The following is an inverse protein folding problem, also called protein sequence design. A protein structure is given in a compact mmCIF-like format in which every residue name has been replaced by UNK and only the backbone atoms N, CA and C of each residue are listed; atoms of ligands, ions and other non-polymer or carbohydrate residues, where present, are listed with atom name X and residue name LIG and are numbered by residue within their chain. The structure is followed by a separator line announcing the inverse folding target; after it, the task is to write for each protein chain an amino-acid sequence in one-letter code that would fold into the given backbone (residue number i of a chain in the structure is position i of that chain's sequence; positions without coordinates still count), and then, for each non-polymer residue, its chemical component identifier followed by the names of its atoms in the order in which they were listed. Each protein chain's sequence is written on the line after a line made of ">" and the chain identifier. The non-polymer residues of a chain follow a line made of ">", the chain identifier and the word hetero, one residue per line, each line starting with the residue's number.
data_IF_279221443842
#
_entry.id   IF_279221443842
#
_cell.length_a   1.000
_cell.length_b   1.000
_cell.length_c   1.000
_cell.angle_alpha   90.00
_cell.angle_beta   90.00
_cell.angle_gamma   90.00
#
_symmetry.space_group_name_H-M   'P 1'
#
loop_
_entity.id
_entity.type
_entity.pdbx_description
1 polymer ?
#
# COMPACT_ATOMS: atom_id res chain seq x y z
N UNK A 1 3.57 13.11 -19.39
CA UNK A 1 2.86 14.01 -18.54
C UNK A 1 4.58 15.05 -17.97
N UNK A 2 3.99 16.15 -18.13
CA UNK A 2 5.12 16.87 -17.91
C UNK A 2 5.48 17.25 -16.51
N UNK A 3 6.16 16.34 -15.61
CA UNK A 3 6.07 16.69 -13.99
C UNK A 3 7.25 16.08 -13.50
N UNK A 4 8.37 16.40 -14.46
CA UNK A 4 9.93 16.30 -13.58
C UNK A 4 10.39 17.58 -12.75
N UNK A 5 9.87 18.75 -12.85
CA UNK A 5 9.68 20.16 -12.58
C UNK A 5 8.74 20.63 -11.61
N UNK A 6 7.83 19.90 -11.06
CA UNK A 6 6.69 20.35 -10.39
C UNK A 6 7.09 20.01 -8.83
N UNK A 7 6.44 20.45 -7.70
CA UNK A 7 6.46 20.63 -6.71
C UNK A 7 6.18 19.77 -6.20
N UNK A 8 7.07 18.13 -4.98
CA UNK A 8 6.73 17.30 -4.80
C UNK A 8 6.21 17.24 -3.25
N UNK A 9 4.97 16.34 -3.18
CA UNK A 9 4.73 16.49 -1.73
C UNK A 9 5.18 15.90 -0.67
N UNK A 10 5.28 16.87 0.75
CA UNK A 10 6.00 16.09 1.97
C UNK A 10 5.28 15.33 2.52
N UNK A 11 4.32 14.86 2.44
CA UNK A 11 3.28 13.55 3.00
C UNK A 11 3.33 12.24 2.20
N UNK A 12 4.97 11.76 1.78
CA UNK A 12 5.08 10.19 1.26
C UNK A 12 6.07 9.77 2.46
N UNK A 13 5.11 8.82 2.94
CA UNK A 13 5.86 7.88 3.92
C UNK A 13 6.61 6.91 3.06
N UNK A 14 8.31 6.74 2.43
CA UNK A 14 8.56 5.74 1.72
C UNK A 14 9.14 4.65 2.27
N UNK A 15 8.19 3.53 2.49
CA UNK A 15 8.79 2.13 3.23
C UNK A 15 9.43 1.49 2.32
N UNK A 16 10.03 1.59 1.08
CA UNK A 16 9.93 0.57 0.11
C UNK A 16 11.55 -0.12 1.11
N UNK A 17 12.41 0.49 1.61
CA UNK A 17 13.55 0.13 2.08
C UNK A 17 13.61 -0.64 3.26
N UNK A 18 12.40 -0.34 4.22
CA UNK A 18 11.83 -0.95 5.49
C UNK A 18 11.81 -2.55 4.84
N UNK A 19 12.60 -3.03 4.67
CA UNK A 19 12.85 -4.34 4.04
C UNK A 19 11.42 -5.27 5.20
N UNK A 20 11.06 -6.53 4.70
CA UNK A 20 10.12 -7.21 5.14
C UNK A 20 10.27 -7.40 6.73
N UNK A 21 9.22 -7.06 8.12
CA UNK A 21 9.87 -6.71 9.43
C UNK A 21 10.53 -7.98 9.13
N UNK A 22 11.78 -7.87 9.76
CA UNK A 22 12.40 -9.44 9.72
C UNK A 22 11.17 -10.39 10.57
N UNK A 23 10.96 -11.22 10.15
CA UNK A 23 10.27 -11.63 10.47
C UNK A 23 11.70 -13.06 11.71
N UNK A 24 11.90 -11.93 12.63
CA UNK A 24 13.12 -12.62 13.63
C UNK A 24 12.04 -13.99 13.88
N UNK A 25 12.39 -15.50 13.57
CA UNK A 25 12.86 -16.21 13.09
C UNK A 25 13.12 -16.23 14.91
N UNK A 26 12.29 -15.88 15.84
CA UNK A 26 12.49 -15.72 17.37
C UNK A 26 12.18 -17.23 17.35
N UNK A 27 13.65 -17.52 18.46
CA UNK A 27 13.82 -18.80 18.25
C UNK A 27 12.21 -19.79 19.17
N UNK A 28 11.34 -19.57 19.28
CA UNK A 28 9.72 -20.16 19.21
C UNK A 28 9.44 -21.30 17.86
N UNK A 29 9.52 -20.65 16.64
CA UNK A 29 9.80 -21.93 15.52
C UNK A 29 10.49 -22.72 15.53
N UNK A 30 11.89 -22.40 15.54
CA UNK A 30 12.74 -23.72 16.18
C UNK A 30 13.04 -24.34 17.14
N UNK A 31 12.49 -23.51 18.00
CA UNK A 31 12.22 -24.67 19.44
C UNK A 31 10.77 -25.37 19.35
N UNK A 32 10.37 -25.06 18.55
CA UNK A 32 9.06 -25.97 18.28
C UNK A 32 9.30 -27.28 17.67
N UNK A 33 10.02 -27.08 16.37
CA UNK A 33 10.71 -27.94 15.19
C UNK A 33 11.85 -28.65 16.14
N UNK A 34 12.81 -28.29 17.29
CA UNK A 34 13.64 -28.92 17.70
C UNK A 34 12.76 -30.06 19.02
N UNK A 35 11.49 -29.22 19.40
CA UNK A 35 10.66 -30.42 20.47
C UNK A 35 10.18 -31.64 19.87
N UNK A 36 9.37 -30.99 18.76
CA UNK A 36 8.46 -32.02 17.82
C UNK A 36 9.55 -33.30 17.52
N UNK A 37 10.54 -32.57 17.03
CA UNK A 37 11.40 -33.91 16.22
C UNK A 37 12.25 -34.56 17.58
N UNK A 38 12.14 -33.75 18.75
CA UNK A 38 12.74 -34.84 19.96
C UNK A 38 11.97 -36.20 20.51
N UNK A 39 10.39 -35.31 19.93
CA UNK A 39 9.06 -36.63 20.45
C UNK A 39 9.42 -37.46 19.30
N UNK A 40 9.78 -37.33 18.10
CA UNK A 40 9.66 -38.36 16.92
C UNK A 40 11.08 -39.10 16.90
N UNK A 41 11.85 -39.23 18.02
CA UNK A 41 13.13 -39.77 17.65
C UNK A 41 14.59 -39.24 17.26
N UNK A 42 14.15 -38.36 16.66
CA UNK A 42 15.34 -37.82 15.63
C UNK A 42 16.11 -36.59 16.26
N UNK A 43 17.47 -36.57 16.03
CA UNK A 43 18.85 -35.64 16.68
C UNK A 43 18.35 -34.29 15.86
N UNK A 44 18.02 -33.43 16.69
CA UNK A 44 17.92 -32.14 16.82
C UNK A 44 19.08 -31.36 16.22
N UNK A 45 20.75 -32.04 16.37
CA UNK A 45 21.69 -31.49 15.33
C UNK A 45 22.15 -31.76 13.72
N UNK A 46 21.34 -32.52 13.48
CA UNK A 46 20.37 -32.71 11.74
C UNK A 46 20.15 -31.83 11.09
N UNK A 47 18.95 -31.23 12.21
CA UNK A 47 18.29 -29.96 11.42
C UNK A 47 18.65 -29.26 11.44
N UNK A 48 19.58 -28.87 12.79
CA UNK A 48 20.38 -27.75 13.21
C UNK A 48 21.53 -27.46 11.90
N UNK A 49 22.36 -28.55 11.48
CA UNK A 49 23.42 -28.50 10.28
C UNK A 49 22.41 -27.88 9.05
N UNK A 50 21.13 -28.91 8.94
CA UNK A 50 20.62 -28.21 7.40
C UNK A 50 19.76 -26.72 7.55
N UNK A 51 19.55 -26.29 8.63
CA UNK A 51 18.89 -24.94 8.98
C UNK A 51 20.18 -23.50 8.69
N UNK A 52 21.62 -24.48 8.85
CA UNK A 52 22.43 -22.84 9.01
C UNK A 52 23.43 -23.21 7.62
N UNK A 53 22.59 -24.22 6.61
CA UNK A 53 22.77 -23.52 5.27
C UNK A 53 21.77 -22.90 4.88
N UNK A 54 20.82 -22.48 5.32
CA UNK A 54 19.63 -21.50 4.86
C UNK A 54 19.62 -19.76 5.12
N UNK A 55 21.03 -19.57 5.86
CA UNK A 55 21.35 -18.37 6.21
C UNK A 55 22.32 -17.03 5.84
N UNK A 56 22.32 -17.82 4.50
CA UNK A 56 23.24 -16.86 3.57
C UNK A 56 22.21 -16.79 2.01
N UNK A 57 21.39 -16.62 2.38
CA UNK A 57 20.53 -16.32 0.99
C UNK A 57 20.35 -14.23 1.24
N UNK A 58 21.53 -13.82 0.82
CA UNK A 58 21.49 -12.32 0.62
C UNK A 58 20.48 -11.80 1.48
N UNK A 59 20.87 -10.54 2.42
CA UNK A 59 20.21 -9.64 2.60
C UNK A 59 21.16 -8.84 1.76
N UNK A 60 20.44 -8.93 0.34
CA UNK A 60 20.28 -8.26 -0.55
C UNK A 60 19.38 -6.59 -0.12
N UNK A 61 20.45 -5.66 0.60
CA UNK A 61 19.79 -4.58 0.57
C UNK A 61 19.28 -3.76 -0.93
N UNK A 62 17.92 -3.93 -0.31
CA UNK A 62 17.14 -3.72 -1.52
C UNK A 62 17.17 -2.06 -1.62
N UNK A 63 18.28 -2.18 -2.49
CA UNK A 63 18.40 -0.33 -3.27
C UNK A 63 17.16 -0.62 -4.27
N UNK A 64 16.53 0.32 -3.75
CA UNK A 64 15.26 0.99 -4.58
C UNK A 64 16.05 0.94 -6.21
N UNK A 65 15.22 0.49 -7.37
CA UNK A 65 16.11 0.52 -8.86
C UNK A 65 16.05 2.26 -9.34
N UNK A 66 16.43 2.11 -10.01
CA UNK A 66 16.41 3.99 -10.31
C UNK A 66 14.72 3.79 -11.26
N UNK A 67 14.24 3.08 -11.64
CA UNK A 67 12.77 2.73 -12.14
C UNK A 67 12.20 3.42 -11.10
N UNK A 68 11.94 2.40 -10.16
CA UNK A 68 10.99 2.43 -9.04
C UNK A 68 11.37 4.17 -8.65
N UNK A 69 12.53 4.58 -8.15
CA UNK A 69 12.92 5.65 -7.98
C UNK A 69 12.77 7.15 -8.24
N UNK A 70 12.22 6.84 -9.44
CA UNK A 70 11.06 7.74 -10.85
C UNK A 70 10.07 7.37 -10.76
N UNK A 71 9.20 6.72 -10.48
CA UNK A 71 7.69 6.14 -10.04
C UNK A 71 7.47 6.76 -8.96
N UNK A 72 8.27 6.55 -8.13
CA UNK A 72 7.89 7.10 -6.67
C UNK A 72 8.27 8.80 -6.40
N UNK A 73 8.80 9.44 -7.39
CA UNK A 73 8.96 10.93 -7.54
C UNK A 73 8.16 11.23 -8.27
N UNK A 74 7.80 10.76 -9.39
CA UNK A 74 6.15 10.74 -10.39
C UNK A 74 5.47 10.77 -8.79
N UNK A 75 4.99 10.19 -8.16
CA UNK A 75 3.52 9.52 -7.69
C UNK A 75 3.86 11.10 -6.36
N UNK A 76 4.76 11.09 -5.60
CA UNK A 76 5.13 12.57 -4.89
C UNK A 76 4.76 13.84 -5.69
N UNK A 77 5.00 14.37 -7.11
CA UNK A 77 4.35 15.14 -8.14
C UNK A 77 3.02 15.14 -7.85
N UNK A 78 2.43 13.91 -8.38
CA UNK A 78 0.82 13.83 -8.39
C UNK A 78 0.06 14.10 -7.19
N UNK A 79 0.31 13.46 -5.95
CA UNK A 79 0.05 13.47 -4.68
C UNK A 79 0.23 15.52 -4.49
N UNK A 80 0.98 15.60 -4.73
CA UNK A 80 1.23 17.33 -4.64
C UNK A 80 0.66 17.99 -5.54
N UNK A 81 -0.13 17.94 -6.78
CA UNK A 81 -1.08 18.22 -7.64
C UNK A 81 -2.39 17.89 -6.81
N UNK A 82 -2.93 16.63 -6.51
CA UNK A 82 -4.22 16.47 -5.94
C UNK A 82 -3.87 17.65 -4.25
N UNK A 83 -3.36 18.09 -3.55
CA UNK A 83 -3.06 18.57 -2.51
C UNK A 83 -3.60 20.18 -2.89
N UNK A 84 -3.18 20.60 -4.15
CA UNK A 84 -3.19 21.83 -4.65
C UNK A 84 -4.57 22.22 -4.95
N UNK A 85 -5.06 21.40 -5.46
CA UNK A 85 -6.08 20.98 -5.86
C UNK A 85 -7.41 21.48 -4.68
N UNK A 86 -7.34 20.35 -4.09
CA UNK A 86 -8.53 20.10 -3.27
C UNK A 86 -8.61 21.15 -1.96
N UNK A 87 -7.03 21.88 -1.42
CA UNK A 87 -6.61 22.48 -0.78
C UNK A 87 -7.76 23.87 -1.34
N UNK A 88 -7.71 24.57 -2.39
CA UNK A 88 -8.25 25.13 -3.17
C UNK A 88 -9.61 25.18 -3.10
N UNK A 89 -10.32 23.78 -3.76
CA UNK A 89 -11.31 23.61 -3.48
C UNK A 89 -12.19 23.71 -2.20
N UNK A 90 -11.90 23.14 -1.17
CA UNK A 90 -11.71 23.09 0.16
C UNK A 90 -12.28 24.27 1.06
N UNK A 91 -11.69 25.47 0.33
CA UNK A 91 -11.40 26.45 1.00
C UNK A 91 -12.71 27.76 -0.03
N UNK A 92 -12.75 27.63 -1.14
CA UNK A 92 -13.40 28.06 -1.88
C UNK A 92 -15.25 27.57 -1.23
N UNK A 93 -15.45 26.44 -0.26
CA UNK A 93 -16.48 25.99 -0.09
C UNK A 93 -16.30 26.02 1.54
N UNK A 94 -15.94 27.24 2.05
CA UNK A 94 -15.58 27.22 3.55
C UNK A 94 -15.04 25.71 4.08
N UNK A 95 -14.41 25.21 3.77
CA UNK A 95 -13.79 24.36 4.47
C UNK A 95 -12.59 23.55 4.66
N UNK A 96 -11.96 23.10 5.54
CA UNK A 96 -10.84 22.71 5.63
C UNK A 96 -9.89 21.50 5.23
N UNK A 97 -9.31 21.32 4.22
CA UNK A 97 -8.32 20.36 3.64
C UNK A 97 -7.29 19.51 4.45
N UNK A 98 -7.47 18.54 4.63
CA UNK A 98 -6.37 17.86 5.58
C UNK A 98 -5.84 16.65 4.47
N UNK A 99 -4.59 16.94 4.28
CA UNK A 99 -3.91 15.96 3.01
C UNK A 99 -3.56 14.86 3.73
N UNK A 100 -3.83 13.68 2.88
CA UNK A 100 -3.83 12.45 3.14
C UNK A 100 -2.25 11.91 3.04
N UNK A 101 -1.99 10.27 3.79
CA UNK A 101 -0.34 10.35 3.88
C UNK A 101 -0.11 9.55 2.53
N UNK A 102 0.71 9.09 1.62
CA UNK A 102 1.17 8.42 0.51
C UNK A 102 2.02 7.78 1.39
N UNK A 103 1.67 6.35 1.65
CA UNK A 103 2.50 5.09 1.95
C UNK A 103 3.06 4.25 0.74
N UNK A 104 4.27 4.54 0.32
CA UNK A 104 4.88 3.80 -0.96
C UNK A 104 5.79 2.52 0.26
N UNK A 105 4.64 1.24 -0.61
CA UNK A 105 5.66 -0.17 -0.32
C UNK A 105 6.57 -1.43 -1.03
N UNK A 106 6.88 -2.33 -0.64
CA UNK A 106 6.69 -3.69 -1.29
C UNK A 106 7.09 -4.48 -0.83
N UNK A 107 5.67 -5.55 -1.61
CA UNK A 107 5.00 -6.93 -1.39
C UNK A 107 3.99 -7.04 -0.21
N UNK A 108 4.52 -6.38 0.57
CA UNK A 108 3.27 -6.14 1.94
C UNK A 108 2.97 -4.94 2.79
N UNK A 109 1.92 -4.52 3.36
CA UNK A 109 2.32 -3.57 4.47
C UNK A 109 0.98 -4.03 5.38
N UNK A 110 1.22 -3.74 6.40
CA UNK A 110 0.65 -3.87 7.47
C UNK A 110 -0.66 -1.79 7.70
N UNK A 111 -1.54 -1.78 7.79
CA UNK A 111 -2.61 -0.59 7.59
C UNK A 111 -3.70 -0.63 8.70
N UNK A 112 -4.62 0.22 9.24
CA UNK A 112 -5.40 0.16 9.99
C UNK A 112 -6.45 -0.69 9.39
N UNK A 113 -6.72 -1.12 8.23
CA UNK A 113 -7.52 -1.55 8.00
C UNK A 113 -7.40 -2.98 7.21
N UNK A 114 -6.53 -3.51 8.25
CA UNK A 114 -5.73 -4.58 7.77
C UNK A 114 -4.16 -5.18 7.18
N UNK A 115 -3.98 -6.30 6.85
CA UNK A 115 -2.70 -6.33 5.68
C UNK A 115 -2.73 -6.55 4.48
N UNK A 116 -2.24 -5.55 3.82
CA UNK A 116 -1.98 -6.13 2.23
C UNK A 116 -0.98 -6.35 1.72
N UNK A 117 -1.22 -6.92 0.51
CA UNK A 117 0.02 -7.19 -0.21
C UNK A 117 -0.31 -6.80 -1.64
N UNK A 118 0.92 -7.09 -2.34
CA UNK A 118 0.93 -6.13 -3.49
C UNK A 118 -0.39 -6.91 -4.80
N UNK A 119 -0.83 -8.02 -4.41
CA UNK A 119 -1.89 -8.51 -4.93
C UNK A 119 -3.69 -7.55 -4.96
N UNK A 120 -3.50 -7.08 -3.88
CA UNK A 120 -4.48 -6.04 -3.48
C UNK A 120 -4.80 -4.45 -4.66
N UNK A 121 -3.60 -4.34 -5.01
CA UNK A 121 -3.27 -2.95 -6.02
C UNK A 121 -3.31 -2.03 -4.88
N UNK A 122 -3.30 -1.11 -5.68
CA UNK A 122 -3.43 0.41 -5.06
C UNK A 122 -4.62 0.45 -3.60
N UNK A 123 -4.63 1.32 -2.72
CA UNK A 123 -5.92 1.42 -2.14
C UNK A 123 -5.63 2.75 -1.09
N UNK A 124 -7.10 3.25 -0.55
CA UNK A 124 -6.98 4.12 0.43
C UNK A 124 -7.62 3.33 1.86
N UNK A 125 -7.00 3.58 2.87
CA UNK A 125 -7.66 3.22 4.23
C UNK A 125 -8.18 4.56 5.14
N UNK A 126 -9.60 4.10 5.09
CA UNK A 126 -10.53 5.16 5.93
C UNK A 126 -10.14 5.12 7.23
N UNK A 127 -9.29 3.96 8.03
CA UNK A 127 -9.32 3.77 9.47
C UNK A 127 -7.72 4.68 9.88
N UNK A 128 -7.34 4.86 8.97
CA UNK A 128 -5.85 5.53 9.12
C UNK A 128 -5.58 7.04 7.97
N UNK A 129 -6.43 7.03 6.97
CA UNK A 129 -6.60 8.54 6.80
C UNK A 129 -5.67 8.17 5.80
N UNK A 130 -4.75 6.73 4.92
CA UNK A 130 -3.46 7.28 3.98
C UNK A 130 -3.96 6.27 3.24
N UNK A 131 -3.42 6.87 1.58
CA UNK A 131 -3.64 6.02 0.13
C UNK A 131 -2.12 4.81 0.40
N UNK A 132 -1.89 3.62 0.15
CA UNK A 132 -1.33 2.74 -0.11
C UNK A 132 -0.55 2.28 -1.37
N UNK A 133 0.51 2.48 -2.13
CA UNK A 133 0.99 1.88 -3.02
C UNK A 133 2.00 1.34 -2.92
N UNK A 134 2.00 -0.03 -3.93
CA UNK A 134 3.30 -0.46 -4.42
C UNK A 134 3.69 -0.55 -5.71
N UNK A 135 4.60 0.20 -5.81
CA UNK A 135 5.24 0.78 -7.22
C UNK A 135 4.90 -0.61 -8.35
N UNK A 136 5.56 -1.67 -7.80
CA UNK A 136 5.13 -2.71 -8.72
C UNK A 136 3.81 -3.35 -9.82
N UNK A 137 2.77 -2.08 -8.82
CA UNK A 137 1.53 -2.23 -9.99
C UNK A 137 1.56 -1.17 -10.82
N UNK A 138 2.22 -0.57 -10.93
CA UNK A 138 2.62 0.49 -12.13
C UNK A 138 2.90 -0.40 -13.16
N UNK A 139 4.11 -1.41 -13.07
CA UNK A 139 4.54 -2.19 -14.07
C UNK A 139 3.28 -3.09 -14.24
N UNK A 140 2.58 -4.09 -13.18
CA UNK A 140 1.31 -4.83 -13.87
C UNK A 140 0.16 -3.91 -14.81
N UNK A 141 -0.09 -2.51 -14.62
CA UNK A 141 -1.12 -1.66 -15.37
C UNK A 141 -0.59 -1.64 -16.53
N UNK A 142 0.86 -1.46 -16.79
CA UNK A 142 1.30 -1.55 -18.10
C UNK A 142 1.08 -2.84 -19.31
N UNK A 143 1.51 -3.93 -18.39
CA UNK A 143 1.95 -5.21 -18.50
C UNK A 143 0.54 -5.80 -18.72
N UNK A 144 0.31 -5.91 -17.81
CA UNK A 144 -1.35 -6.87 -17.77
C UNK A 144 -2.82 -6.16 -18.45
N UNK A 145 -2.71 -4.91 -17.75
CA UNK A 145 -4.17 -3.89 -17.96
C UNK A 145 -4.31 -3.40 -19.48
N UNK A 146 -2.93 -3.41 -20.34
CA UNK A 146 -2.60 -2.54 -21.45
C UNK A 146 -2.61 -0.73 -21.08
N UNK A 147 -2.81 -0.23 -19.53
CA UNK A 147 -3.34 1.33 -19.25
C UNK A 147 -1.78 1.33 -19.20
N UNK A 148 -0.43 1.80 -19.77
CA UNK A 148 1.20 1.87 -19.81
C UNK A 148 0.39 4.01 -19.48
N UNK A 149 1.96 4.33 -18.80
CA UNK A 149 2.43 5.47 -18.98
C UNK A 149 1.90 6.75 -17.73
N UNK A 150 2.33 7.43 -17.67
CA UNK A 150 2.41 8.72 -17.08
C UNK A 150 0.38 9.39 -16.62
N UNK A 151 -0.20 9.06 -17.19
CA UNK A 151 -1.05 9.65 -17.11
C UNK A 151 -2.10 8.45 -16.07
N UNK A 152 -2.17 7.14 -16.70
CA UNK A 152 -2.61 6.09 -16.01
C UNK A 152 -2.40 6.02 -14.94
N UNK A 153 -1.05 6.20 -14.39
CA UNK A 153 -0.03 6.18 -13.00
C UNK A 153 -1.20 7.25 -12.09
N UNK A 154 -1.28 8.54 -12.77
CA UNK A 154 -1.46 9.87 -12.16
C UNK A 154 -3.40 9.21 -11.75
N UNK A 155 -3.52 9.21 -13.05
CA UNK A 155 -5.05 8.60 -12.18
C UNK A 155 -5.29 7.76 -11.24
N UNK A 156 -4.77 6.79 -11.30
CA UNK A 156 -4.54 5.77 -10.11
C UNK A 156 -4.48 6.40 -8.69
N UNK A 157 -3.37 7.25 -8.59
CA UNK A 157 -3.17 8.07 -7.53
C UNK A 157 -4.34 8.89 -7.10
N UNK A 158 -4.97 9.70 -8.19
CA UNK A 158 -6.08 10.58 -7.85
C UNK A 158 -7.30 10.31 -7.35
N UNK A 159 -7.30 8.86 -7.93
CA UNK A 159 -8.60 8.03 -7.75
C UNK A 159 -8.44 7.81 -6.13
N UNK A 160 -7.53 7.01 -5.21
CA UNK A 160 -7.24 6.92 -3.83
C UNK A 160 -7.26 8.21 -3.42
N UNK A 161 -7.00 9.18 -3.66
CA UNK A 161 -6.93 10.74 -3.09
C UNK A 161 -8.48 11.06 -3.08
N UNK A 162 -9.67 10.51 -4.12
CA UNK A 162 -10.89 10.79 -4.24
C UNK A 162 -11.65 10.19 -2.88
N UNK A 163 -11.19 9.05 -2.57
CA UNK A 163 -11.83 8.26 -1.46
C UNK A 163 -11.36 9.23 -0.61
N UNK A 164 -9.89 9.51 -0.38
CA UNK A 164 -10.20 10.03 0.44
C UNK A 164 -10.68 11.45 1.26
N UNK A 165 -11.36 12.01 -0.06
CA UNK A 165 -12.31 13.28 -0.52
C UNK A 165 -13.47 12.62 0.04
N UNK A 166 -13.71 11.72 -0.46
CA UNK A 166 -15.25 11.23 -0.07
C UNK A 166 -15.29 10.91 1.30
N UNK A 167 -14.39 10.60 2.33
CA UNK A 167 -14.10 10.58 3.76
C UNK A 167 -14.53 11.96 4.77
N UNK A 168 -13.84 12.96 3.89
CA UNK A 168 -13.26 14.51 4.35
C UNK A 168 -15.10 14.66 4.38
N UNK A 169 -16.09 14.40 3.21
CA UNK A 169 -17.17 14.66 2.97
C UNK A 169 -18.15 13.89 3.85
N UNK A 170 -17.60 13.03 4.46
CA UNK A 170 -18.49 12.21 5.17
C UNK A 170 -19.12 10.81 4.65
N UNK A 171 -19.34 10.53 3.15
CA UNK A 171 -19.74 10.47 2.26
C UNK A 171 -19.25 8.74 2.14
N UNK A 172 -18.06 8.54 2.49
CA UNK A 172 -17.80 7.17 2.60
C UNK A 172 -18.11 6.72 3.89
N UNK A 173 -18.04 7.22 4.78
CA UNK A 173 -19.24 6.46 6.28
C UNK A 173 -20.74 6.43 6.12
N UNK A 174 -21.21 7.48 5.38
CA UNK A 174 -22.47 7.11 5.16
C UNK A 174 -22.75 5.88 4.02
N UNK A 175 -22.07 5.67 3.20
CA UNK A 175 -21.93 4.26 2.49
C UNK A 175 -21.43 3.17 3.58
N UNK A 176 -20.60 3.32 4.30
CA UNK A 176 -20.44 2.13 4.79
C UNK A 176 -21.54 1.59 6.29
N UNK A 177 -22.29 2.84 6.49
CA UNK A 177 -23.13 2.44 7.42
C UNK A 177 -24.14 1.84 6.66
N UNK A 178 -24.71 1.92 5.63
CA UNK A 178 -25.97 1.54 4.90
C UNK A 178 -25.55 -0.21 3.95
N UNK A 179 -24.39 0.00 4.29
CA UNK A 179 -23.80 -1.16 3.67
C UNK A 179 -24.11 -2.56 4.73
N UNK A 180 -23.50 -1.98 5.95
CA UNK A 180 -23.85 -2.49 7.22
C UNK A 180 -25.17 -3.32 7.37
N UNK A 181 -26.04 -2.40 6.45
CA UNK A 181 -27.59 -3.15 7.44
C UNK A 181 -28.01 -3.55 6.05
N UNK A 182 -27.67 -3.78 4.83
CA UNK A 182 -27.70 -4.17 3.59
C UNK A 182 -27.80 -5.76 2.44
N UNK A 183 -28.11 -6.28 1.87
CA UNK A 183 -28.04 -7.12 1.41
C UNK A 183 -27.37 -7.33 0.33
N UNK A 184 -26.38 -8.12 -0.16
CA UNK A 184 -25.42 -8.27 -1.36
C UNK A 184 -25.46 -7.38 -2.56
N UNK A 185 -26.46 -7.75 -3.08
CA UNK A 185 -27.01 -6.74 -4.14
C UNK A 185 -26.82 -5.54 -4.14
N UNK A 186 -27.46 -4.86 -2.84
CA UNK A 186 -27.34 -3.97 -2.66
C UNK A 186 -25.72 -3.18 -1.94
N UNK A 187 -25.17 -3.72 -1.31
CA UNK A 187 -23.92 -3.56 -0.96
C UNK A 187 -23.09 -3.47 -2.08
N UNK A 188 -23.06 -4.56 -3.74
CA UNK A 188 -22.70 -3.85 -4.55
C UNK A 188 -22.93 -2.98 -5.40
N UNK A 189 -24.20 -2.36 -5.45
CA UNK A 189 -24.26 -1.38 -5.97
C UNK A 189 -24.33 0.41 -4.79
N UNK A 190 -23.77 0.21 -3.91
CA UNK A 190 -23.30 1.62 -3.18
C UNK A 190 -21.82 1.09 -2.95
N UNK A 191 -20.97 0.07 -3.33
CA UNK A 191 -19.77 -0.40 -4.07
C UNK A 191 -19.35 0.66 -4.86
N UNK A 192 -20.48 0.54 -6.23
CA UNK A 192 -20.34 1.05 -7.69
C UNK A 192 -20.76 2.26 -7.59
N UNK A 193 -21.26 2.97 -6.80
CA UNK A 193 -21.48 4.41 -6.69
C UNK A 193 -20.24 5.13 -5.71
N UNK A 194 -19.58 4.51 -4.83
CA UNK A 194 -17.91 4.93 -4.43
C UNK A 194 -16.97 5.29 -5.45
N UNK A 195 -17.48 4.22 -6.75
CA UNK A 195 -16.18 4.14 -7.62
C UNK A 195 -16.08 5.19 -8.85
N UNK A 196 -17.49 5.68 -8.97
CA UNK A 196 -18.34 6.68 -9.80
C UNK A 196 -17.73 8.18 -9.02
#
# INVERSE_FOLDING_TARGET
>A
MKWMNQRRSDNVDDRRKLGKPAVVAGGGLVTIIAIVMFFLGKDPSEVMQSLQGVDQETTENMVSSPHQDSLADMASVVLASTEDVWSKLFTEYGMDYVNPKLVLFNGSVKSACGIAGSATGPFYCSGDTKVYLDLSFFDDLGSKLGASGDFAQAYVIAHEVGHHVQKLLGTLDKIHAQQANSDEKENNRLSVRLEL
#
